data_IF_603092226844
#
_entry.id   IF_603092226844
#
_cell.length_a   1.000
_cell.length_b   1.000
_cell.length_c   1.000
_cell.angle_alpha   90.00
_cell.angle_beta   90.00
_cell.angle_gamma   90.00
#
_symmetry.space_group_name_H-M   'P 1'
#
loop_
_entity.id
_entity.type
_entity.pdbx_description
1 polymer ?
#
# COMPACT_ATOMS: atom_id res chain seq x y z
N UNK A 1 22.48 -14.00 -14.27
CA UNK A 1 21.28 -13.55 -13.50
C UNK A 1 21.70 -13.35 -11.92
N UNK A 2 21.74 -12.65 -11.76
CA UNK A 2 21.92 -12.72 -9.67
C UNK A 2 21.01 -13.81 -8.93
N UNK A 3 21.72 -14.24 -7.76
CA UNK A 3 20.78 -15.84 -7.84
C UNK A 3 20.04 -14.69 -6.49
N UNK A 4 20.02 -14.12 -6.03
CA UNK A 4 18.44 -13.18 -5.45
C UNK A 4 17.41 -13.14 -6.75
N UNK A 5 17.69 -12.43 -7.73
CA UNK A 5 16.82 -12.51 -9.21
C UNK A 5 16.12 -13.93 -9.10
N UNK A 6 17.20 -14.86 -9.25
CA UNK A 6 16.43 -16.47 -9.71
C UNK A 6 15.42 -17.38 -8.51
N UNK A 7 15.93 -16.54 -7.10
CA UNK A 7 14.91 -17.06 -5.97
C UNK A 7 13.65 -16.44 -5.96
N UNK A 8 13.73 -15.27 -6.66
CA UNK A 8 12.86 -14.01 -6.58
C UNK A 8 11.60 -14.76 -8.01
N UNK A 9 11.84 -15.33 -9.05
CA UNK A 9 11.29 -15.89 -10.22
C UNK A 9 10.71 -17.28 -9.54
N UNK A 10 11.38 -18.04 -8.52
CA UNK A 10 10.70 -19.11 -8.57
C UNK A 10 10.00 -19.12 -7.18
N UNK A 11 10.30 -18.24 -6.52
CA UNK A 11 9.14 -17.53 -4.82
C UNK A 11 7.64 -17.79 -5.05
N UNK A 12 7.24 -19.17 -4.46
CA UNK A 12 5.74 -19.38 -4.47
C UNK A 12 4.96 -18.24 -3.71
N UNK A 13 5.41 -17.54 -2.56
CA UNK A 13 4.94 -16.59 -1.56
C UNK A 13 4.02 -15.97 -2.59
N UNK A 14 2.84 -15.20 -2.52
CA UNK A 14 1.74 -14.28 -2.92
C UNK A 14 2.24 -13.39 -3.63
N UNK A 15 3.26 -12.35 -2.99
CA UNK A 15 3.72 -10.88 -3.44
C UNK A 15 4.47 -11.15 -4.73
N UNK A 16 5.22 -12.29 -5.10
CA UNK A 16 5.93 -12.69 -6.69
C UNK A 16 4.43 -13.14 -7.38
N UNK A 17 3.75 -13.51 -6.87
CA UNK A 17 2.41 -14.08 -8.03
C UNK A 17 2.18 -12.50 -8.65
N UNK A 18 1.80 -11.54 -7.87
CA UNK A 18 0.99 -10.42 -7.88
C UNK A 18 2.39 -9.66 -8.58
N UNK A 19 3.30 -9.91 -8.31
CA UNK A 19 4.17 -8.61 -9.04
C UNK A 19 4.96 -9.89 -10.46
N UNK A 20 4.98 -11.12 -10.88
CA UNK A 20 5.32 -10.91 -12.18
C UNK A 20 3.97 -11.16 -12.94
N UNK A 21 2.82 -11.07 -12.45
CA UNK A 21 1.49 -9.97 -12.98
C UNK A 21 1.98 -8.69 -13.80
N UNK A 22 2.40 -7.91 -12.61
CA UNK A 22 2.71 -6.29 -13.26
C UNK A 22 4.42 -6.68 -14.13
N UNK A 23 5.23 -7.20 -13.95
CA UNK A 23 6.22 -7.76 -14.92
C UNK A 23 5.44 -8.14 -16.33
N UNK A 24 4.95 -9.07 -16.33
CA UNK A 24 3.97 -9.08 -17.96
C UNK A 24 3.29 -8.17 -18.31
N UNK A 25 2.65 -7.30 -17.65
CA UNK A 25 1.68 -6.04 -18.04
C UNK A 25 2.68 -5.08 -18.57
N UNK A 26 3.99 -4.88 -17.70
CA UNK A 26 5.21 -3.94 -18.78
C UNK A 26 6.39 -4.46 -19.65
N UNK A 27 5.89 -5.89 -19.81
CA UNK A 27 6.86 -6.26 -20.30
C UNK A 27 7.12 -6.01 -21.85
N UNK A 28 6.83 -5.21 -22.62
CA UNK A 28 6.56 -4.49 -24.14
C UNK A 28 7.68 -3.24 -23.56
N UNK A 29 7.40 -2.20 -22.54
CA UNK A 29 7.90 -1.19 -22.36
C UNK A 29 7.45 -0.41 -20.73
N UNK A 30 8.20 0.19 -20.38
CA UNK A 30 7.97 0.55 -18.81
C UNK A 30 6.34 1.97 -19.10
N UNK A 31 6.25 2.39 -18.52
CA UNK A 31 4.99 3.50 -18.34
C UNK A 31 5.91 4.86 -19.34
N UNK A 32 5.02 5.03 -19.55
CA UNK A 32 5.33 6.67 -19.99
C UNK A 32 6.46 7.32 -18.93
N UNK A 33 5.60 7.85 -17.84
CA UNK A 33 6.41 8.19 -16.85
C UNK A 33 7.57 7.94 -16.14
N UNK A 34 8.00 6.80 -16.69
CA UNK A 34 8.94 6.42 -15.98
C UNK A 34 9.08 5.19 -15.10
N UNK A 35 8.01 5.31 -14.39
CA UNK A 35 8.26 4.43 -13.37
C UNK A 35 6.65 3.87 -12.78
N UNK A 36 6.89 2.45 -12.13
CA UNK A 36 5.64 1.56 -11.32
C UNK A 36 5.33 2.34 -10.20
N UNK A 37 3.82 3.04 -10.51
CA UNK A 37 3.15 3.55 -9.82
C UNK A 37 2.44 2.62 -8.29
N UNK A 38 2.87 2.46 -7.02
CA UNK A 38 2.02 1.51 -6.08
C UNK A 38 1.39 2.67 -5.21
N UNK A 39 0.30 2.23 -4.68
CA UNK A 39 -0.88 3.12 -3.89
C UNK A 39 -1.02 2.39 -2.95
N UNK A 40 -1.13 3.11 -1.40
CA UNK A 40 -1.64 2.18 -0.20
C UNK A 40 -2.36 3.40 0.18
N UNK A 41 -3.73 3.37 1.18
CA UNK A 41 -4.40 4.39 1.52
C UNK A 41 -4.92 3.64 2.94
N UNK A 42 -4.81 4.70 3.87
CA UNK A 42 -5.57 4.09 5.23
C UNK A 42 -6.65 5.27 6.04
N UNK A 43 -7.73 4.75 6.18
CA UNK A 43 -8.76 5.86 6.92
C UNK A 43 -8.23 6.28 8.49
N UNK A 44 -8.01 7.26 8.80
CA UNK A 44 -7.41 8.02 9.99
C UNK A 44 -8.96 8.27 11.27
N UNK A 45 -9.70 7.31 11.22
CA UNK A 45 -10.21 7.51 11.59
C UNK A 45 -10.35 6.76 13.34
N UNK A 46 -9.82 6.07 13.68
CA UNK A 46 -8.78 5.94 14.63
C UNK A 46 -7.91 5.73 15.14
N UNK A 47 -7.52 5.06 16.48
CA UNK A 47 -5.63 4.61 16.34
C UNK A 47 -4.87 3.71 15.31
N UNK A 48 -4.04 4.00 15.15
CA UNK A 48 -3.46 2.84 14.22
C UNK A 48 -3.22 1.65 14.89
N UNK A 49 -3.68 0.14 14.41
CA UNK A 49 -3.61 -0.80 15.01
C UNK A 49 -3.07 -1.98 13.45
N UNK A 50 -2.54 -2.96 14.44
CA UNK A 50 -1.67 -3.85 12.97
C UNK A 50 -2.27 -4.32 12.26
N UNK A 51 -3.69 -3.98 11.93
CA UNK A 51 -4.50 -4.23 10.93
C UNK A 51 -3.90 -3.14 9.49
N UNK A 52 -3.98 -1.45 10.40
CA UNK A 52 -3.33 -0.51 9.58
C UNK A 52 -2.52 -0.44 8.99
N UNK A 53 -1.02 -0.94 9.75
CA UNK A 53 0.02 -1.58 9.29
C UNK A 53 -0.09 -2.36 8.33
N UNK A 54 -0.49 -3.42 8.04
CA UNK A 54 -0.87 -4.63 7.30
C UNK A 54 -1.66 -4.07 5.68
N UNK A 55 -2.05 -2.67 5.88
CA UNK A 55 -2.32 -2.32 4.55
C UNK A 55 -1.23 -1.70 3.55
N UNK A 56 -0.35 -0.70 4.42
CA UNK A 56 0.56 -0.43 3.88
C UNK A 56 1.83 -1.66 3.62
N UNK A 57 2.05 -2.83 4.59
CA UNK A 57 2.88 -3.95 4.26
C UNK A 57 2.59 -4.58 3.40
N UNK A 58 1.27 -4.70 2.88
CA UNK A 58 0.93 -5.57 1.56
C UNK A 58 1.47 -5.07 0.46
N UNK A 59 1.19 -3.49 0.78
CA UNK A 59 1.27 -2.74 -1.34
C UNK A 59 3.29 -2.70 -1.00
N UNK A 60 3.94 -2.89 0.33
CA UNK A 60 5.28 -2.63 -0.06
C UNK A 60 5.89 -4.03 -0.39
N UNK A 61 5.17 -4.86 -0.31
CA UNK A 61 5.60 -6.34 -0.07
C UNK A 61 5.50 -6.71 -1.82
N UNK A 62 4.19 -6.31 -2.19
CA UNK A 62 4.51 -6.51 -3.78
C UNK A 62 5.40 -5.68 -4.39
N UNK A 63 5.64 -4.09 -3.77
CA UNK A 63 6.45 -3.59 -4.48
C UNK A 63 7.68 -4.49 -4.44
N UNK A 64 8.20 -4.71 -3.33
CA UNK A 64 9.67 -4.91 -3.12
C UNK A 64 9.87 -6.18 -4.30
N UNK A 65 8.92 -6.78 -3.80
CA UNK A 65 9.33 -8.66 -4.87
C UNK A 65 8.90 -8.11 -6.69
N UNK A 66 8.31 -6.76 -6.82
CA UNK A 66 8.56 -6.41 -7.91
C UNK A 66 10.18 -6.15 -8.64
N UNK A 67 10.39 -4.76 -7.60
CA UNK A 67 11.80 -4.75 -7.40
C UNK A 67 13.19 -5.68 -7.62
N UNK A 68 12.79 -6.77 -6.82
CA UNK A 68 13.47 -7.73 -7.06
C UNK A 68 13.26 -8.61 -8.48
N UNK A 69 12.54 -8.33 -9.35
CA UNK A 69 11.86 -8.89 -11.00
C UNK A 69 12.34 -8.30 -11.93
N UNK A 70 12.32 -7.09 -11.81
CA UNK A 70 12.36 -5.85 -12.35
C UNK A 70 13.01 -4.59 -12.34
N UNK A 71 13.30 -4.30 -13.41
CA UNK A 71 14.89 -2.88 -13.40
C UNK A 71 13.74 -1.58 -13.71
N UNK A 72 12.64 -1.47 -13.65
CA UNK A 72 11.80 -0.55 -14.40
C UNK A 72 11.41 0.09 -12.48
N UNK A 73 11.73 1.48 -12.20
CA UNK A 73 12.11 2.13 -11.05
C UNK A 73 9.92 2.33 -10.50
N UNK A 74 10.12 2.09 -9.27
CA UNK A 74 9.29 1.88 -8.36
C UNK A 74 8.86 3.38 -7.98
N UNK A 75 7.55 4.19 -7.68
CA UNK A 75 7.06 5.24 -6.24
C UNK A 75 6.08 4.48 -5.38
N UNK A 76 6.01 4.68 -4.40
CA UNK A 76 5.11 4.55 -3.22
C UNK A 76 4.26 5.86 -2.93
N UNK A 77 2.72 6.07 -3.27
CA UNK A 77 2.58 7.13 -2.67
C UNK A 77 1.40 6.10 -1.27
N UNK A 78 1.51 6.89 -0.26
CA UNK A 78 0.69 5.89 0.59
C UNK A 78 0.36 7.94 1.38
N UNK A 79 -1.46 7.32 1.27
CA UNK A 79 -2.34 8.57 1.14
C UNK A 79 -2.95 8.02 3.04
N UNK A 80 -3.79 9.37 3.27
CA UNK A 80 -4.32 9.16 4.42
C UNK A 80 -5.83 9.26 4.03
N UNK A 81 -7.14 9.03 3.97
CA UNK A 81 -8.39 9.49 3.86
C UNK A 81 -8.60 10.16 4.72
N UNK A 82 -8.13 10.97 4.88
CA UNK A 82 -8.65 12.36 6.01
C UNK A 82 -9.92 13.34 5.71
N UNK A 83 -10.08 13.28 4.57
CA UNK A 83 -11.77 13.77 4.14
C UNK A 83 -12.59 13.08 4.29
N UNK A 84 -12.60 11.88 4.82
CA UNK A 84 -13.85 10.92 5.17
C UNK A 84 -14.17 11.21 6.53
N UNK A 85 -15.79 11.44 6.91
CA UNK A 85 -16.73 11.79 7.87
C UNK A 85 -16.35 11.10 9.03
N UNK A 86 -15.89 11.46 9.94
CA UNK A 86 -16.19 11.04 11.31
C UNK A 86 -17.71 10.21 11.64
N UNK A 87 -17.73 9.34 11.38
CA UNK A 87 -18.85 8.07 11.88
C UNK A 87 -19.00 7.79 13.52
N UNK A 88 -18.42 7.27 13.48
CA UNK A 88 -18.37 7.43 15.10
C UNK A 88 -16.75 7.96 16.15
N UNK A 89 -17.19 8.59 17.07
CA UNK A 89 -16.33 8.50 17.97
C UNK A 89 -15.44 7.25 18.97
N UNK A 90 -14.49 6.95 18.48
CA UNK A 90 -14.02 5.89 19.36
C UNK A 90 -14.12 6.09 21.09
N UNK A 91 -14.55 5.11 22.00
CA UNK A 91 -14.20 5.37 23.00
C UNK A 91 -12.35 5.36 23.78
N UNK A 92 -12.14 5.03 23.14
CA UNK A 92 -10.16 5.35 23.30
C UNK A 92 -9.81 6.75 23.26
N UNK A 93 -10.48 7.55 22.87
CA UNK A 93 -10.01 8.75 22.65
C UNK A 93 -10.14 9.85 23.40
N UNK A 94 -9.81 10.82 23.36
CA UNK A 94 -9.83 11.72 24.46
C UNK A 94 -11.32 13.34 23.84
N UNK A 95 -11.73 13.85 24.82
CA UNK A 95 -12.50 14.95 24.38
C UNK A 95 -13.90 14.49 23.35
N UNK A 96 -14.46 13.56 23.87
CA UNK A 96 -15.34 12.42 23.73
C UNK A 96 -16.84 13.52 22.85
N UNK A 97 -16.85 14.74 23.83
CA UNK A 97 -17.93 15.21 23.93
C UNK A 97 -18.20 16.23 22.25
N UNK A 98 -16.33 16.80 22.52
CA UNK A 98 -16.20 17.96 21.54
C UNK A 98 -16.35 17.25 20.29
N UNK A 99 -15.82 15.70 19.73
CA UNK A 99 -15.93 14.97 19.01
C UNK A 99 -17.37 14.75 18.48
N UNK A 100 -18.00 14.64 19.25
CA UNK A 100 -19.64 14.26 18.94
C UNK A 100 -19.91 15.74 18.21
N UNK A 101 -19.78 16.58 18.24
CA UNK A 101 -20.00 17.03 17.46
C UNK A 101 -19.71 17.58 15.78
N UNK A 102 -18.60 16.99 15.72
CA UNK A 102 -17.99 17.01 14.67
C UNK A 102 -18.02 15.73 13.98
N UNK A 103 -19.47 14.86 14.39
CA UNK A 103 -20.16 13.30 13.48
C UNK A 103 -20.11 13.93 11.78
N UNK A 104 -19.57 13.25 11.10
CA UNK A 104 -19.94 13.69 9.97
C UNK A 104 -19.02 14.59 8.96
N UNK A 105 -18.46 15.44 9.67
CA UNK A 105 -17.20 16.27 8.91
C UNK A 105 -15.77 15.47 8.77
N UNK A 106 -15.26 15.84 7.85
CA UNK A 106 -13.88 15.43 7.62
C UNK A 106 -12.97 15.75 8.89
#
# INVERSE_FOLDING_TARGET
MDETRSAALEAKAWPFEEARRLVRRYAEAPPEKGYVLFETGYGPSGLPHIGTFGEVARTTMVRRAFEALSDIPTRLICFSDDMDGLRKVPGNVPMQEALKADLNLP
#
